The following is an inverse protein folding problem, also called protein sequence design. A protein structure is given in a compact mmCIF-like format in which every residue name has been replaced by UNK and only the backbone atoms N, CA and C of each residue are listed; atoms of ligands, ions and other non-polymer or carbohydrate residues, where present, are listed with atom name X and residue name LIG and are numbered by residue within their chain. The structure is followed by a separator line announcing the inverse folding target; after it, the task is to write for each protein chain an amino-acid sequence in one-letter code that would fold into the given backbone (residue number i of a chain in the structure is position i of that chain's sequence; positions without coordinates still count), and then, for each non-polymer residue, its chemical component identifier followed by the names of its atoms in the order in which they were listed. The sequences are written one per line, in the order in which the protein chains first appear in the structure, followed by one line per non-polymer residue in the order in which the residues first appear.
data_IF_364814019442
#
_entry.id   IF_364814019442
#
_cell.length_a   1.000
_cell.length_b   1.000
_cell.length_c   1.000
_cell.angle_alpha   90.00
_cell.angle_beta   90.00
_cell.angle_gamma   90.00
#
_symmetry.space_group_name_H-M   'P 1'
#
loop_
_entity.id
_entity.type
_entity.pdbx_description
1 polymer ?
#
# COMPACT_ATOMS: atom_id res chain seq x y z
N UNK A 1 -19.60 -13.69 -32.12
CA UNK A 1 -18.45 -13.87 -31.01
C UNK A 1 -17.22 -13.19 -31.06
N UNK A 2 -16.85 -11.93 -31.09
CA UNK A 2 -15.51 -11.38 -31.64
C UNK A 2 -14.57 -12.50 -30.44
N UNK A 3 -13.36 -12.98 -31.33
CA UNK A 3 -11.98 -13.59 -30.89
C UNK A 3 -11.48 -12.12 -29.70
N UNK A 4 -11.06 -12.91 -28.29
CA UNK A 4 -10.81 -12.03 -27.76
C UNK A 4 -9.34 -11.54 -27.96
N UNK A 5 -9.13 -10.62 -27.81
CA UNK A 5 -7.76 -9.56 -28.49
C UNK A 5 -6.54 -10.35 -27.62
N UNK A 6 -5.42 -10.95 -28.25
CA UNK A 6 -4.84 -11.39 -27.67
C UNK A 6 -3.91 -10.70 -26.63
N UNK A 7 -3.89 -9.46 -26.27
CA UNK A 7 -3.37 -8.99 -25.46
C UNK A 7 -4.07 -9.19 -23.56
N UNK A 8 -5.51 -9.40 -23.91
CA UNK A 8 -6.44 -9.92 -23.07
C UNK A 8 -5.44 -11.25 -22.35
N UNK A 9 -5.30 -12.38 -22.99
CA UNK A 9 -5.02 -13.65 -22.83
C UNK A 9 -3.30 -13.59 -22.38
N UNK A 10 -2.78 -12.50 -22.72
CA UNK A 10 -0.98 -12.27 -22.51
C UNK A 10 -1.19 -11.59 -21.00
N UNK A 11 -2.10 -10.69 -20.61
CA UNK A 11 -1.99 -9.64 -19.86
C UNK A 11 -2.84 -10.93 -18.58
N UNK A 12 -3.88 -11.71 -18.70
CA UNK A 12 -4.10 -12.84 -18.22
C UNK A 12 -3.09 -13.96 -17.60
N UNK A 13 -2.42 -14.47 -18.26
CA UNK A 13 -1.31 -15.39 -17.95
C UNK A 13 -0.20 -14.57 -17.35
N UNK A 14 0.36 -12.93 -17.94
CA UNK A 14 1.02 -12.59 -17.08
C UNK A 14 0.90 -12.19 -15.87
N UNK A 15 -0.27 -11.70 -15.47
CA UNK A 15 -1.15 -11.70 -14.75
C UNK A 15 -0.68 -12.92 -13.27
N UNK A 16 -1.27 -14.07 -14.00
CA UNK A 16 -1.68 -15.05 -13.17
C UNK A 16 -0.43 -15.37 -12.84
N UNK A 17 1.08 -15.65 -13.82
CA UNK A 17 2.41 -15.39 -13.16
C UNK A 17 2.54 -14.63 -12.33
N UNK A 18 2.83 -12.96 -12.51
CA UNK A 18 2.93 -12.40 -11.46
C UNK A 18 1.90 -12.56 -9.94
N UNK A 19 1.18 -13.49 -10.41
CA UNK A 19 0.66 -13.86 -8.89
C UNK A 19 0.98 -14.48 -8.10
N UNK A 20 1.74 -15.84 -8.53
CA UNK A 20 2.67 -16.78 -7.93
C UNK A 20 3.61 -16.15 -7.70
N UNK A 21 4.56 -15.26 -8.09
CA UNK A 21 5.70 -14.54 -7.95
C UNK A 21 6.12 -13.88 -6.72
N UNK A 22 5.16 -12.98 -6.52
CA UNK A 22 4.90 -11.31 -5.83
C UNK A 22 3.94 -11.37 -5.00
N UNK A 23 4.71 -11.21 -3.62
CA UNK A 23 4.18 -11.45 -2.56
C UNK A 23 2.82 -9.77 -2.27
N UNK A 24 4.10 -9.13 -2.89
CA UNK A 24 3.64 -7.07 -2.90
C UNK A 24 2.09 -7.49 -3.72
N UNK A 25 2.43 -8.12 -4.53
CA UNK A 25 0.86 -7.81 -6.10
C UNK A 25 -0.59 -8.71 -5.60
N UNK A 26 0.40 -10.14 -4.71
CA UNK A 26 -0.86 -10.64 -3.77
C UNK A 26 -1.56 -10.07 -2.68
N UNK A 27 -0.55 -9.19 -1.85
CA UNK A 27 -1.42 -8.05 -0.93
C UNK A 27 -2.15 -7.13 -1.77
N UNK A 28 -1.72 -6.32 -2.35
CA UNK A 28 -2.34 -5.31 -3.43
C UNK A 28 -3.73 -6.13 -3.51
N UNK A 29 -4.03 -7.19 -4.62
CA UNK A 29 -5.41 -7.92 -4.88
C UNK A 29 -6.09 -8.06 -3.64
N UNK A 30 -4.98 -9.30 -2.88
CA UNK A 30 -6.42 -8.86 -1.36
C UNK A 30 -7.03 -8.05 -0.97
N UNK A 31 -6.47 -7.25 -1.27
CA UNK A 31 -7.18 -5.54 -0.72
C UNK A 31 -8.20 -5.14 -1.59
N UNK A 32 -8.03 -5.01 -3.01
CA UNK A 32 -8.88 -5.03 -3.95
C UNK A 32 -10.05 -5.94 -3.67
N UNK A 33 -10.04 -7.83 -3.73
CA UNK A 33 -10.96 -8.28 -3.17
C UNK A 33 -11.71 -7.88 -1.92
N UNK A 34 -10.95 -7.75 -1.11
CA UNK A 34 -11.59 -6.85 0.31
C UNK A 34 -12.93 -5.54 0.14
N UNK A 35 -12.32 -4.69 -0.50
CA UNK A 35 -12.95 -3.67 -0.99
C UNK A 35 -14.23 -3.80 -2.24
N UNK A 36 -14.17 -5.05 -2.27
CA UNK A 36 -15.44 -5.38 -3.04
C UNK A 36 -16.89 -5.65 -2.33
N UNK A 37 -17.58 -4.56 -2.65
CA UNK A 37 -18.71 -4.98 -1.97
C UNK A 37 -19.19 -4.17 -0.36
N UNK A 38 -17.72 -3.43 -0.21
CA UNK A 38 -17.86 -2.76 1.15
C UNK A 38 -18.38 -1.50 0.83
N UNK A 39 -18.47 -1.02 2.15
CA UNK A 39 -19.34 0.33 2.24
C UNK A 39 -18.71 1.11 1.71
N UNK A 40 -18.87 2.64 1.37
CA UNK A 40 -17.70 3.82 1.43
C UNK A 40 -16.85 4.29 3.01
N UNK A 41 -17.54 4.00 4.02
CA UNK A 41 -16.80 3.48 5.27
C UNK A 41 -15.82 2.37 5.44
N UNK A 42 -16.41 1.16 4.70
CA UNK A 42 -15.73 -0.31 4.98
C UNK A 42 -14.76 0.24 3.66
N UNK A 43 -14.88 0.64 2.48
CA UNK A 43 -13.13 0.77 1.82
C UNK A 43 -12.36 1.94 2.31
N UNK A 44 -12.84 3.01 2.85
CA UNK A 44 -11.97 4.00 3.53
C UNK A 44 -11.27 3.02 4.93
N UNK A 45 -11.55 2.25 5.38
CA UNK A 45 -10.72 1.77 6.54
C UNK A 45 -9.93 0.29 5.93
N UNK A 46 -10.22 0.03 4.90
CA UNK A 46 -9.54 -1.28 4.53
C UNK A 46 -8.18 -0.63 3.39
N UNK A 47 -8.69 0.42 2.52
CA UNK A 47 -8.01 1.02 1.65
C UNK A 47 -6.66 1.88 2.51
N UNK A 48 -6.93 2.43 3.86
CA UNK A 48 -6.35 2.91 4.75
C UNK A 48 -5.36 2.12 5.22
N UNK A 49 -5.78 0.83 5.67
CA UNK A 49 -5.06 -0.05 6.36
C UNK A 49 -3.85 -0.80 5.62
N UNK A 50 -4.52 -0.69 4.40
CA UNK A 50 -3.57 -1.55 3.23
C UNK A 50 -2.57 -0.17 2.77
N UNK A 51 -2.69 0.83 2.59
CA UNK A 51 -1.91 2.09 2.63
C UNK A 51 -1.02 2.22 3.76
N UNK A 52 -1.57 1.78 5.12
CA UNK A 52 -0.48 2.07 6.30
C UNK A 52 0.80 0.80 5.83
N UNK A 53 0.06 -0.29 5.31
CA UNK A 53 1.32 -1.39 5.46
C UNK A 53 2.21 -1.22 4.62
N UNK A 54 1.95 -0.83 3.24
CA UNK A 54 2.57 -0.54 2.05
C UNK A 54 3.91 0.71 2.37
N UNK A 55 3.29 1.82 2.76
CA UNK A 55 4.20 2.65 3.49
C UNK A 55 5.01 2.07 4.51
N UNK A 56 4.91 1.64 5.90
CA UNK A 56 5.62 0.09 6.60
C UNK A 56 6.48 -0.25 5.51
N UNK A 57 6.38 -1.06 4.90
CA UNK A 57 6.97 -1.99 3.91
C UNK A 57 8.19 -0.80 2.69
N UNK A 58 7.87 -0.37 2.88
CA UNK A 58 8.41 1.17 2.03
C UNK A 58 9.60 1.24 2.64
N UNK A 59 9.20 1.64 4.18
CA UNK A 59 10.66 2.45 5.19
C UNK A 59 11.73 1.39 5.53
N UNK A 60 10.57 0.19 5.83
CA UNK A 60 11.14 -0.66 5.86
C UNK A 60 12.55 -1.31 5.12
N UNK A 61 12.21 -1.25 3.54
CA UNK A 61 12.70 -1.82 2.58
C UNK A 61 14.29 -0.82 2.28
N UNK A 62 13.86 0.21 2.44
CA UNK A 62 14.87 1.90 2.79
C UNK A 62 15.59 1.56 3.44
N UNK A 63 15.27 1.33 4.74
CA UNK A 63 16.41 1.86 6.17
C UNK A 63 17.40 0.37 6.33
N UNK A 64 18.41 0.22 6.87
CA UNK A 64 19.15 -0.70 7.16
C UNK A 64 18.34 -1.72 8.27
N UNK A 65 18.40 -2.89 8.04
CA UNK A 65 17.61 -4.08 8.57
C UNK A 65 18.57 -4.03 10.45
N UNK A 66 18.03 -3.69 11.10
CA UNK A 66 19.07 -3.65 12.74
C UNK A 66 17.62 -2.75 14.07
N UNK A 67 18.22 -2.21 15.07
CA UNK A 67 17.32 -2.09 15.86
C UNK A 67 17.08 -0.93 16.17
N UNK A 68 17.82 -0.02 15.74
CA UNK A 68 17.13 1.46 15.36
C UNK A 68 15.79 1.37 13.92
N UNK A 69 16.55 0.61 12.81
CA UNK A 69 14.90 1.16 12.24
C UNK A 69 14.02 0.28 13.01
N UNK A 70 14.03 -1.06 13.32
CA UNK A 70 12.41 -1.89 14.20
C UNK A 70 12.22 -0.66 15.18
N UNK A 71 13.04 -0.43 15.94
CA UNK A 71 12.68 0.89 17.06
C UNK A 71 11.56 1.92 16.21
N UNK A 72 12.27 2.71 15.14
CA UNK A 72 11.50 3.64 14.74
C UNK A 72 10.32 3.34 14.03
N UNK A 73 10.29 2.47 13.21
CA UNK A 73 8.99 1.47 12.40
C UNK A 73 7.82 0.92 13.28
N UNK A 74 8.40 0.21 14.92
CA UNK A 74 7.81 -0.75 15.34
C UNK A 74 7.45 -0.47 17.22
N UNK A 75 8.34 0.26 17.74
CA UNK A 75 8.48 0.86 19.17
C UNK A 75 7.57 1.32 19.44
N UNK A 76 6.93 1.29 20.90
CA UNK A 76 6.83 1.91 21.56
C UNK A 76 6.53 3.68 21.44
N UNK A 77 5.74 4.46 21.10
CA UNK A 77 6.03 5.59 20.78
C UNK A 77 6.86 5.92 19.64
N UNK A 78 7.20 4.99 18.66
CA UNK A 78 7.99 4.78 17.05
C UNK A 78 7.26 6.31 16.88
N UNK A 79 8.26 6.73 16.19
CA UNK A 79 8.52 8.43 15.04
C UNK A 79 7.65 7.74 13.81
N UNK A 80 7.89 6.83 13.40
CA UNK A 80 7.13 6.06 12.47
C UNK A 80 5.90 5.34 12.64
N UNK A 81 4.85 5.39 13.86
CA UNK A 81 4.35 4.47 14.13
C UNK A 81 2.64 5.25 13.76
N UNK A 82 2.71 6.15 13.37
CA UNK A 82 1.36 6.58 12.49
C UNK A 82 1.29 6.45 11.23
N UNK A 83 -0.04 6.39 10.37
CA UNK A 83 -0.14 6.61 8.85
C UNK A 83 0.51 8.09 8.46
N UNK A 84 0.26 8.25 9.25
CA UNK A 84 0.79 10.31 9.29
C UNK A 84 2.11 10.70 9.26
N UNK A 85 2.29 10.13 10.25
CA UNK A 85 3.85 10.02 10.14
C UNK A 85 4.75 9.17 8.89
N UNK A 86 4.36 8.31 8.60
CA UNK A 86 4.78 7.59 7.20
C UNK A 86 4.55 7.93 5.95
N UNK A 87 3.36 8.87 6.21
CA UNK A 87 3.52 9.52 4.64
C UNK A 87 4.54 10.48 5.07
N UNK A 88 4.69 11.25 5.87
CA UNK A 88 5.71 12.54 6.16
C UNK A 88 7.17 11.86 6.16
N UNK A 89 7.28 10.65 6.44
CA UNK A 89 8.68 10.39 6.64
C UNK A 89 8.87 9.28 5.02
N UNK A 90 8.12 8.99 4.40
CA UNK A 90 8.58 8.51 3.06
C UNK A 90 8.35 9.47 1.67
N UNK A 91 7.67 10.85 1.74
CA UNK A 91 7.96 11.83 1.40
C UNK A 91 8.96 12.53 1.49
N UNK A 92 9.35 12.77 3.10
CA UNK A 92 11.07 13.42 3.19
C UNK A 92 12.08 12.59 2.68
N UNK A 93 12.18 11.26 2.21
CA UNK A 93 12.78 10.61 1.83
C UNK A 93 13.29 10.32 0.77
N UNK A 94 11.90 11.13 -0.10
CA UNK A 94 11.64 10.80 -1.70
C UNK A 94 11.34 9.57 -2.09
N UNK A 95 10.65 9.03 -1.51
CA UNK A 95 9.87 7.78 -1.51
C UNK A 95 9.00 7.31 -1.99
N UNK A 96 7.83 8.51 -1.82
CA UNK A 96 6.48 9.45 -2.34
C UNK A 96 6.70 10.40 -2.95
N UNK A 97 6.02 11.03 -4.20
CA UNK A 97 5.71 12.10 -5.07
C UNK A 97 4.36 12.90 -3.89
N UNK A 98 4.47 13.96 -4.72
CA UNK A 98 3.30 14.93 -3.98
C UNK A 98 1.79 14.57 -3.98
N UNK A 99 1.84 13.90 -5.29
CA UNK A 99 0.62 13.33 -5.33
C UNK A 99 -0.38 12.30 -4.93
N UNK A 100 1.04 11.22 -4.56
CA UNK A 100 0.87 10.11 -3.61
C UNK A 100 0.45 10.85 -2.24
N UNK A 101 0.93 11.42 -1.68
CA UNK A 101 0.72 12.40 -0.67
C UNK A 101 -0.24 12.76 -0.43
N UNK A 102 -1.15 13.52 -1.57
CA UNK A 102 -2.23 14.07 -1.64
C UNK A 102 -3.39 13.29 -1.78
N UNK A 103 -3.21 11.71 -2.11
CA UNK A 103 -3.97 10.35 -2.44
C UNK A 103 -4.02 10.15 -0.91
N UNK A 104 -3.16 10.11 -0.20
CA UNK A 104 -2.97 9.57 1.11
C UNK A 104 -3.61 10.23 2.18
N UNK A 105 -3.86 11.62 1.72
CA UNK A 105 -4.08 12.72 2.65
C UNK A 105 -5.93 12.82 2.94
N UNK A 106 -6.53 12.39 1.37
CA UNK A 106 -7.93 11.95 1.16
C UNK A 106 -8.50 11.08 2.23
N UNK A 107 -7.41 9.82 3.19
CA UNK A 107 -8.34 9.20 4.06
C UNK A 107 -8.19 9.53 5.57
N UNK A 108 -7.16 10.68 5.55
CA UNK A 108 -6.87 11.30 7.18
C UNK A 108 -7.79 12.66 7.28
N UNK A 109 -8.38 13.48 6.04
CA UNK A 109 -8.96 14.41 6.13
C UNK A 109 -10.90 14.03 6.07
N UNK A 110 -10.69 12.61 6.36
CA UNK A 110 -12.84 12.46 5.83
C UNK A 110 -12.47 11.65 7.66
N UNK A 111 -11.84 12.31 8.38
CA UNK A 111 -12.38 11.68 10.20
C UNK A 111 -12.38 12.64 10.90
N UNK A 112 -12.60 13.39 10.09
CA UNK A 112 -13.18 15.11 11.00
C UNK A 112 -14.62 15.15 11.06
#
# INVERSE_FOLDING_TARGET
MSEVPFWVEAYATGRDEIWEEDPNYKGFLAALEELKGETDRGVALVATSFLDKVLTDTLAAFMLENDSSKRILLGFNAPFGTFSTRITGCHALGLISDAEVGQCDIFTEGQE
#
